data_IF_282603281381
#
_entry.id   IF_282603281381
#
_cell.length_a   1.000
_cell.length_b   1.000
_cell.length_c   1.000
_cell.angle_alpha   90.00
_cell.angle_beta   90.00
_cell.angle_gamma   90.00
#
_symmetry.space_group_name_H-M   'P 1'
#
loop_
_entity.id
_entity.type
_entity.pdbx_description
1 polymer ?
#
# COMPACT_ATOMS: atom_id res chain seq x y z
N UNK A 1 -28.72 45.01 -22.55
CA UNK A 1 -27.81 44.48 -21.79
C UNK A 1 -28.62 42.93 -21.31
N UNK A 2 -28.01 41.79 -21.45
CA UNK A 2 -28.11 40.94 -21.02
C UNK A 2 -26.88 39.81 -21.08
N UNK A 3 -26.56 39.08 -20.14
CA UNK A 3 -25.51 38.39 -19.80
C UNK A 3 -26.08 36.86 -20.20
N UNK A 4 -25.06 36.32 -20.54
CA UNK A 4 -25.19 34.66 -20.69
C UNK A 4 -23.75 33.69 -20.78
N UNK A 5 -23.48 33.78 -19.55
CA UNK A 5 -21.93 33.63 -19.05
C UNK A 5 -22.22 32.25 -18.62
N UNK A 6 -21.07 31.20 -19.38
CA UNK A 6 -20.65 29.72 -19.26
C UNK A 6 -20.78 28.86 -17.89
N UNK A 7 -21.10 27.45 -17.57
CA UNK A 7 -21.25 26.63 -16.86
C UNK A 7 -20.46 25.71 -17.49
N UNK A 8 -18.83 25.86 -16.90
CA UNK A 8 -18.24 24.85 -16.82
C UNK A 8 -18.41 23.68 -15.59
N UNK A 9 -18.69 22.74 -15.61
CA UNK A 9 -18.90 21.43 -14.50
C UNK A 9 -17.71 20.66 -14.21
N UNK A 10 -16.66 21.21 -13.30
CA UNK A 10 -15.75 20.49 -12.80
C UNK A 10 -16.14 19.25 -11.52
N UNK A 11 -15.70 18.05 -12.38
CA UNK A 11 -16.20 17.11 -11.86
C UNK A 11 -15.00 16.91 -10.77
N UNK A 12 -15.27 17.17 -9.26
CA UNK A 12 -14.73 17.15 -7.86
C UNK A 12 -14.03 15.91 -7.78
N UNK A 13 -13.23 14.84 -8.21
CA UNK A 13 -12.63 14.27 -7.74
C UNK A 13 -12.92 13.53 -6.15
N UNK A 14 -13.27 12.89 -5.81
CA UNK A 14 -13.39 12.98 -3.94
C UNK A 14 -11.48 11.95 -3.96
N UNK A 15 -10.89 12.70 -3.83
CA UNK A 15 -9.70 12.04 -3.15
C UNK A 15 -10.16 11.29 -2.26
N UNK A 16 -10.38 10.31 -2.04
CA UNK A 16 -10.04 9.29 -0.49
C UNK A 16 -9.02 9.44 0.13
N UNK A 17 -9.13 10.68 1.17
CA UNK A 17 -8.01 10.40 2.19
C UNK A 17 -7.42 9.00 3.30
N UNK A 18 -6.84 8.20 2.69
CA UNK A 18 -6.89 6.92 3.28
C UNK A 18 -6.52 7.06 4.69
N UNK A 19 -7.08 6.33 5.51
CA UNK A 19 -6.92 6.56 6.94
C UNK A 19 -5.33 6.31 7.78
N UNK A 20 -5.12 7.60 8.20
CA UNK A 20 -3.90 7.79 8.81
C UNK A 20 -4.35 6.88 10.40
N UNK A 21 -4.17 5.74 10.19
CA UNK A 21 -3.77 5.29 11.64
C UNK A 21 -3.01 5.58 12.04
N UNK A 22 -2.26 5.76 13.58
CA UNK A 22 -1.30 5.95 14.59
C UNK A 22 -0.78 4.70 14.42
N UNK A 23 0.46 4.33 12.90
CA UNK A 23 0.91 3.19 12.61
C UNK A 23 2.17 3.79 12.88
N UNK A 24 3.21 3.32 12.87
CA UNK A 24 4.72 3.62 13.08
C UNK A 24 5.18 4.34 11.53
N UNK A 25 5.38 5.14 11.73
CA UNK A 25 5.74 6.30 10.87
C UNK A 25 6.53 6.06 9.33
N UNK A 26 5.99 4.94 8.66
CA UNK A 26 6.52 4.18 7.33
C UNK A 26 6.52 6.27 6.64
N UNK A 27 7.92 6.08 5.76
CA UNK A 27 7.99 7.28 5.36
C UNK A 27 7.83 6.94 3.84
N UNK A 28 7.43 7.64 3.17
CA UNK A 28 7.52 7.41 1.61
C UNK A 28 8.84 7.64 1.56
N UNK A 29 9.39 6.93 -0.24
CA UNK A 29 8.53 6.05 -0.57
C UNK A 29 8.70 4.64 -0.19
N UNK A 30 8.57 4.01 1.20
CA UNK A 30 8.75 3.18 1.80
C UNK A 30 7.18 1.83 2.18
N UNK A 31 7.26 0.77 1.58
CA UNK A 31 6.66 -0.20 2.07
C UNK A 31 6.39 -0.67 3.12
N UNK A 32 6.02 -0.83 4.47
CA UNK A 32 6.20 -1.14 5.59
C UNK A 32 5.83 -2.43 6.22
N UNK A 33 6.08 -2.93 6.74
CA UNK A 33 5.79 -4.16 7.69
C UNK A 33 5.44 -3.81 8.87
N UNK A 34 4.37 -4.31 9.80
CA UNK A 34 4.55 -3.16 10.64
C UNK A 34 3.89 -4.54 11.56
N UNK A 35 4.28 -4.99 12.77
CA UNK A 35 3.67 -5.81 13.77
C UNK A 35 4.03 -5.17 15.30
N UNK A 36 2.65 -5.06 16.13
CA UNK A 36 2.69 -4.72 16.86
C UNK A 36 2.82 -3.26 17.55
N UNK A 37 2.72 -2.70 16.59
CA UNK A 37 3.23 -0.93 16.38
C UNK A 37 5.20 -0.92 15.97
N UNK A 38 5.57 -2.02 15.26
CA UNK A 38 7.00 -1.91 15.16
C UNK A 38 7.35 -2.15 13.72
N UNK A 39 7.79 -1.67 12.90
CA UNK A 39 8.34 -2.16 11.61
C UNK A 39 9.62 -3.16 11.76
N UNK A 40 8.77 -4.25 11.19
CA UNK A 40 9.62 -5.50 11.16
C UNK A 40 10.16 -5.44 9.67
N UNK A 41 9.90 -4.49 8.51
CA UNK A 41 10.48 -4.88 7.26
C UNK A 41 10.05 -3.57 6.13
N UNK A 42 10.92 -2.70 5.72
CA UNK A 42 11.15 -1.80 4.82
C UNK A 42 11.29 -2.27 3.26
N UNK A 43 10.56 -1.73 2.36
CA UNK A 43 11.08 -2.45 1.08
C UNK A 43 10.48 -1.01 0.09
N UNK A 44 11.85 -0.67 -0.89
CA UNK A 44 11.78 0.54 -1.58
C UNK A 44 11.71 -0.08 -3.24
N UNK A 45 12.38 -1.20 -3.25
CA UNK A 45 13.24 -1.44 -4.77
C UNK A 45 11.63 -1.92 -5.35
N UNK A 46 11.53 -1.71 -6.76
CA UNK A 46 10.67 -1.72 -7.66
C UNK A 46 11.01 -3.23 -8.75
N UNK A 47 10.30 -4.01 -7.94
CA UNK A 47 11.30 -5.88 -8.84
C UNK A 47 10.61 -6.03 -9.35
N UNK A 48 11.11 -7.07 -10.75
CA UNK A 48 10.04 -7.88 -11.33
C UNK A 48 9.90 -9.17 -10.49
N UNK A 49 10.68 -9.66 -9.52
CA UNK A 49 10.90 -10.86 -8.79
C UNK A 49 10.25 -10.22 -7.55
N UNK A 50 10.06 -11.58 -6.34
CA UNK A 50 9.38 -11.40 -5.20
C UNK A 50 10.55 -11.30 -4.12
N UNK A 51 10.67 -10.34 -3.32
CA UNK A 51 11.78 -10.16 -2.05
C UNK A 51 11.05 -11.07 -0.85
N UNK A 52 11.94 -11.78 -0.57
CA UNK A 52 11.57 -12.48 0.49
C UNK A 52 11.66 -11.61 1.82
N UNK A 53 10.63 -11.86 2.25
CA UNK A 53 10.59 -11.41 3.76
C UNK A 53 11.83 -12.41 4.92
N UNK A 54 12.67 -12.13 5.47
CA UNK A 54 13.71 -13.23 5.84
C UNK A 54 13.07 -13.46 7.28
N UNK A 55 12.07 -12.38 8.09
CA UNK A 55 12.08 -12.74 9.04
C UNK A 55 10.44 -13.77 9.02
N UNK A 56 10.09 -13.45 8.04
CA UNK A 56 8.33 -14.68 7.41
C UNK A 56 7.35 -14.39 8.86
N UNK A 57 7.27 -13.02 8.55
CA UNK A 57 6.12 -12.41 9.66
C UNK A 57 4.76 -13.36 10.11
N UNK A 58 4.48 -13.93 10.69
CA UNK A 58 2.93 -14.51 11.33
C UNK A 58 2.29 -13.57 11.43
N UNK A 59 0.72 -12.98 11.16
CA UNK A 59 -0.17 -12.35 11.06
C UNK A 59 -0.60 -12.62 12.83
N UNK A 60 -0.96 -11.04 13.45
CA UNK A 60 -1.51 -9.91 12.83
C UNK A 60 -0.31 -9.31 12.82
N UNK A 61 -0.81 -8.64 11.40
CA UNK A 61 0.38 -7.52 10.96
C UNK A 61 -0.18 -6.18 10.18
N UNK A 62 0.08 -4.82 9.65
CA UNK A 62 -0.06 -4.50 8.57
C UNK A 62 1.06 -3.93 7.93
N UNK A 63 0.53 -3.74 6.21
CA UNK A 63 1.19 -3.67 5.67
C UNK A 63 0.44 -1.86 5.07
N UNK A 64 1.56 -1.34 4.93
CA UNK A 64 1.38 -0.01 4.50
C UNK A 64 1.90 0.29 3.31
N UNK A 65 1.68 0.44 2.06
CA UNK A 65 1.89 0.86 1.04
C UNK A 65 1.69 2.73 1.12
N UNK A 66 3.12 3.50 1.37
CA UNK A 66 3.01 4.98 0.91
C UNK A 66 3.21 5.76 -0.04
N UNK A 67 3.94 4.89 -1.10
CA UNK A 67 3.89 5.13 -2.59
C UNK A 67 2.24 5.56 -3.32
N UNK A 68 2.87 6.70 -4.10
CA UNK A 68 1.40 7.07 -4.98
C UNK A 68 1.25 6.32 -6.33
N UNK A 69 2.17 5.80 -6.89
CA UNK A 69 2.01 5.32 -8.35
C UNK A 69 2.29 3.88 -8.49
N UNK A 70 2.91 3.49 -7.31
CA UNK A 70 3.11 1.89 -7.27
C UNK A 70 2.36 0.88 -6.41
N UNK A 71 2.29 -0.10 -7.00
CA UNK A 71 1.14 -1.08 -5.66
C UNK A 71 2.14 -2.12 -5.61
N UNK A 72 1.92 -2.85 -4.10
CA UNK A 72 2.75 -3.25 -3.49
C UNK A 72 1.81 -4.72 -3.30
N UNK A 73 2.78 -5.98 -3.69
CA UNK A 73 1.86 -7.42 -3.52
C UNK A 73 2.59 -7.84 -2.35
N UNK A 74 1.48 -8.89 -1.97
CA UNK A 74 1.95 -9.28 -0.73
C UNK A 74 2.33 -10.76 -0.73
N UNK A 75 2.68 -11.79 -0.38
CA UNK A 75 2.16 -12.97 -0.85
C UNK A 75 2.12 -14.00 0.72
N UNK A 76 1.89 -15.28 0.48
CA UNK A 76 1.79 -15.85 1.98
C UNK A 76 2.85 -17.31 1.66
N UNK A 77 3.12 -17.40 2.64
CA UNK A 77 3.57 -18.87 3.10
C UNK A 77 3.10 -20.22 1.68
N UNK A 78 1.67 -19.89 1.90
CA UNK A 78 0.66 -21.10 1.23
C UNK A 78 0.54 -20.85 -0.24
N UNK A 79 1.32 -19.68 -0.83
CA UNK A 79 1.20 -18.97 -2.35
C UNK A 79 0.31 -17.76 -2.55
N UNK A 80 -0.79 -17.87 -1.35
CA UNK A 80 -1.91 -16.70 -1.85
C UNK A 80 -1.57 -15.38 -2.06
N UNK A 81 -1.45 -14.42 -2.68
CA UNK A 81 -1.04 -12.92 -2.82
C UNK A 81 -2.41 -12.01 -2.67
N UNK A 82 -1.85 -10.97 -2.14
CA UNK A 82 -2.62 -9.99 -2.07
C UNK A 82 -2.09 -8.27 -3.26
N UNK A 83 -2.94 -7.62 -3.35
CA UNK A 83 -2.37 -6.62 -3.91
C UNK A 83 -2.91 -5.55 -3.03
N UNK A 84 -1.67 -4.43 -2.90
CA UNK A 84 -1.84 -3.00 -1.64
C UNK A 84 -2.04 -2.32 -3.29
N UNK A 85 -3.48 -1.06 -3.32
CA UNK A 85 -3.08 -0.52 -4.58
C UNK A 85 -1.68 0.95 -3.58
N UNK A 86 -2.06 1.99 -4.05
CA UNK A 86 -0.78 3.27 -3.59
C UNK A 86 -1.56 3.92 -2.13
N UNK A 87 -1.04 4.38 -1.55
CA UNK A 87 -1.19 5.27 -0.67
C UNK A 87 -2.47 4.02 0.49
N UNK A 88 -2.27 3.12 0.45
CA UNK A 88 -2.87 2.29 0.93
C UNK A 88 -2.96 1.21 2.22
N UNK A 89 -3.49 0.83 3.56
CA UNK A 89 -2.90 0.08 4.08
C UNK A 89 -3.43 -1.23 3.92
N UNK A 90 -3.02 -2.36 4.25
CA UNK A 90 -3.57 -3.52 4.31
C UNK A 90 -3.79 -4.56 5.46
N UNK A 91 -4.15 -5.04 6.23
CA UNK A 91 -4.23 -5.97 7.48
C UNK A 91 -4.27 -7.21 6.81
N UNK A 92 -3.51 -7.76 7.63
CA UNK A 92 -3.20 -9.55 7.34
C UNK A 92 -3.83 -9.47 8.37
N UNK A 93 -4.57 -10.44 8.89
CA UNK A 93 -5.03 -11.10 9.84
C UNK A 93 -4.79 -12.57 10.24
N UNK A 94 -4.46 -13.03 8.84
CA UNK A 94 -4.11 -14.42 9.21
C UNK A 94 -3.33 -14.81 8.56
N UNK A 95 -2.34 -16.19 8.54
CA UNK A 95 -1.64 -16.52 7.96
C UNK A 95 0.16 -15.74 7.88
N UNK A 96 1.24 -16.42 7.44
CA UNK A 96 2.49 -15.86 7.58
C UNK A 96 3.22 -15.37 6.25
N UNK A 97 3.47 -14.68 5.78
CA UNK A 97 3.70 -13.82 4.68
C UNK A 97 5.35 -14.44 4.73
N UNK A 98 5.84 -14.54 3.19
CA UNK A 98 7.06 -15.23 2.54
C UNK A 98 7.91 -14.14 1.96
N UNK A 99 6.52 -13.06 1.40
CA UNK A 99 7.07 -12.34 0.35
C UNK A 99 6.89 -11.10 -0.15
N UNK A 100 7.13 -10.12 -0.96
CA UNK A 100 6.64 -8.67 -1.44
C UNK A 100 7.43 -8.49 -2.67
N UNK A 101 6.62 -7.35 -3.41
CA UNK A 101 6.94 -7.69 -4.74
C UNK A 101 6.22 -6.07 -4.92
N UNK A 102 6.92 -5.07 -5.18
CA UNK A 102 6.55 -3.78 -5.31
C UNK A 102 7.02 -3.64 -7.23
N UNK A 103 5.67 -3.15 -7.30
CA UNK A 103 5.61 -2.55 -9.16
C UNK A 103 5.19 -1.93 -9.18
N UNK A 104 5.86 -1.22 -10.12
CA UNK A 104 5.42 0.22 -11.06
C UNK A 104 4.17 0.19 -11.61
N UNK A 105 2.87 -0.71 -11.41
CA UNK A 105 1.87 -0.37 -11.71
C UNK A 105 1.05 0.55 -10.70
N UNK A 106 0.15 1.69 -11.17
CA UNK A 106 -0.89 2.35 -10.58
C UNK A 106 -2.48 1.55 -9.91
N UNK A 107 -2.39 0.46 -10.25
CA UNK A 107 -3.45 -0.47 -10.51
C UNK A 107 -3.33 -2.05 -9.59
N UNK A 108 -4.19 -2.29 -8.90
CA UNK A 108 -4.42 -3.92 -8.76
C UNK A 108 -5.54 -4.00 -10.04
#
# INVERSE_FOLDING_TARGET
MAAAGALAIVPTTTATAAQSGTTATCSYPYVCFIKNGTIIGRFQDVTSYWQALPSKPQAPLSVVNTRHDDVAYIRWTTGATACLPPQSTFNVTGGTLDAVRISSSSTC
#
